data_IF_061812744915
#
_entry.id   IF_061812744915
#
_cell.length_a   1.000
_cell.length_b   1.000
_cell.length_c   1.000
_cell.angle_alpha   90.00
_cell.angle_beta   90.00
_cell.angle_gamma   90.00
#
_symmetry.space_group_name_H-M   'P 1'
#
loop_
_entity.id
_entity.type
_entity.pdbx_description
1 polymer ?
#
# COMPACT_ATOMS: atom_id res chain seq x y z
N UNK A 1 -53.62 9.24 -3.47
CA UNK A 1 -52.86 9.60 -4.60
C UNK A 1 -52.84 10.48 -5.22
N UNK A 2 -51.43 11.17 -5.13
CA UNK A 2 -50.33 10.78 -6.15
C UNK A 2 -50.17 12.13 -7.13
N UNK A 3 -49.39 13.38 -6.91
CA UNK A 3 -48.02 13.22 -6.89
C UNK A 3 -47.23 14.43 -6.22
N UNK A 4 -46.24 14.44 -5.76
CA UNK A 4 -45.34 15.14 -5.62
C UNK A 4 -45.22 16.01 -6.24
N UNK A 5 -44.10 17.05 -5.43
CA UNK A 5 -43.83 18.37 -5.61
C UNK A 5 -42.44 18.25 -6.54
N UNK A 6 -42.54 18.57 -8.16
CA UNK A 6 -41.28 19.05 -8.13
C UNK A 6 -41.39 20.61 -8.57
N UNK A 7 -40.58 20.94 -7.57
CA UNK A 7 -40.03 22.66 -7.79
C UNK A 7 -38.66 22.84 -7.81
N UNK A 8 -37.98 22.19 -8.25
CA UNK A 8 -36.29 22.50 -8.13
C UNK A 8 -36.19 24.03 -7.82
N UNK A 9 -36.20 24.63 -6.67
CA UNK A 9 -35.57 25.55 -6.82
C UNK A 9 -34.41 25.76 -5.36
N UNK A 10 -33.44 25.02 -5.94
CA UNK A 10 -32.33 24.82 -4.67
C UNK A 10 -31.22 26.12 -5.24
N UNK A 11 -31.41 27.65 -4.38
CA UNK A 11 -30.44 28.24 -3.03
C UNK A 11 -29.24 27.90 -3.58
N UNK A 12 -28.13 28.25 -4.43
CA UNK A 12 -26.71 27.81 -4.72
C UNK A 12 -26.07 28.58 -3.56
N UNK A 13 -26.13 27.93 -2.32
CA UNK A 13 -25.62 28.68 -0.76
C UNK A 13 -24.11 28.03 -1.05
N UNK A 14 -23.98 28.75 -1.27
CA UNK A 14 -22.27 28.41 -1.61
C UNK A 14 -21.56 28.77 -0.12
N UNK A 15 -20.98 27.76 0.68
CA UNK A 15 -20.28 27.70 1.78
C UNK A 15 -18.63 27.98 1.78
N UNK A 16 -17.90 28.83 2.35
CA UNK A 16 -16.59 28.97 2.62
C UNK A 16 -15.98 28.44 3.31
N UNK A 17 -14.89 27.53 2.81
CA UNK A 17 -14.02 27.01 3.50
C UNK A 17 -12.82 27.65 3.29
N UNK A 18 -11.97 27.13 4.62
CA UNK A 18 -10.27 27.55 4.51
C UNK A 18 -9.40 26.43 4.49
N UNK A 19 -8.44 25.90 3.45
CA UNK A 19 -7.74 24.90 2.96
C UNK A 19 -6.33 25.41 3.25
N UNK A 20 -5.37 24.66 3.85
CA UNK A 20 -4.19 25.53 3.66
C UNK A 20 -3.65 27.20 3.79
N UNK A 21 -4.66 27.83 4.54
CA UNK A 21 -4.91 29.01 4.30
C UNK A 21 -5.61 29.96 3.24
N UNK A 22 -4.98 29.04 2.54
CA UNK A 22 -6.52 29.65 1.18
C UNK A 22 -7.66 29.97 0.96
N UNK A 23 -8.61 29.90 0.37
CA UNK A 23 -10.58 30.42 0.54
C UNK A 23 -11.15 29.54 -0.57
N UNK A 24 -12.30 28.82 -0.20
CA UNK A 24 -12.46 27.77 -1.15
C UNK A 24 -13.62 28.18 -1.17
N UNK A 25 -14.83 27.65 -2.55
CA UNK A 25 -16.47 27.47 -2.00
C UNK A 25 -17.31 26.38 -2.49
N UNK A 26 -17.36 25.86 -1.40
CA UNK A 26 -18.00 24.43 -1.85
C UNK A 26 -19.88 24.75 -2.04
N UNK A 27 -20.53 23.91 -2.85
CA UNK A 27 -21.58 24.21 -3.50
C UNK A 27 -22.41 23.01 -2.53
N UNK A 28 -21.74 22.61 -2.36
CA UNK A 28 -22.38 21.49 -0.43
C UNK A 28 -22.66 21.75 0.38
N UNK A 29 -23.29 21.27 1.31
CA UNK A 29 -23.56 21.80 2.43
C UNK A 29 -22.84 20.32 3.62
N UNK A 30 -22.70 19.69 3.20
CA UNK A 30 -22.02 18.32 3.40
C UNK A 30 -20.40 17.59 2.48
N UNK A 31 -19.91 18.38 2.18
CA UNK A 31 -18.98 17.47 1.62
C UNK A 31 -18.19 16.57 2.27
N UNK A 32 -17.84 15.57 1.32
CA UNK A 32 -16.71 14.58 1.88
C UNK A 32 -15.74 15.29 2.25
N UNK A 33 -14.40 14.68 2.99
CA UNK A 33 -13.11 14.85 3.00
C UNK A 33 -12.72 14.81 1.73
N UNK A 34 -12.78 13.99 0.93
CA UNK A 34 -12.20 13.42 -0.43
C UNK A 34 -13.04 14.85 -1.15
N UNK A 35 -13.65 15.38 -1.71
CA UNK A 35 -14.03 16.45 -1.91
C UNK A 35 -13.53 17.52 -1.93
N UNK A 36 -13.24 18.23 -0.50
CA UNK A 36 -12.57 18.96 0.23
C UNK A 36 -10.83 19.15 -0.23
N UNK A 37 -10.23 18.04 -0.47
CA UNK A 37 -9.52 17.61 -1.12
C UNK A 37 -9.52 18.22 -2.71
N UNK A 38 -9.96 17.79 -3.44
CA UNK A 38 -10.29 17.71 -4.59
C UNK A 38 -10.13 19.50 -4.94
N UNK A 39 -10.89 19.58 -4.08
CA UNK A 39 -11.41 21.22 -4.27
C UNK A 39 -9.93 22.51 -3.95
N UNK A 40 -9.43 21.71 -3.28
CA UNK A 40 -7.92 22.20 -2.92
C UNK A 40 -6.96 22.02 -3.60
N UNK A 41 -6.86 21.34 -5.36
CA UNK A 41 -5.92 20.86 -5.47
C UNK A 41 -5.36 19.64 -5.51
N UNK A 42 -5.65 19.13 -4.35
CA UNK A 42 -5.04 17.82 -3.86
C UNK A 42 -5.46 16.39 -4.57
N UNK A 43 -4.83 16.12 -5.14
CA UNK A 43 -4.87 15.04 -6.85
C UNK A 43 -4.15 14.47 -6.70
N UNK A 44 -3.41 13.00 -6.19
CA UNK A 44 -5.09 12.40 -5.72
C UNK A 44 -5.58 12.54 -4.27
N UNK A 45 -6.29 12.60 -4.04
CA UNK A 45 -6.90 12.83 -2.45
C UNK A 45 -6.22 11.80 -1.57
N UNK A 46 -6.20 10.64 -2.14
CA UNK A 46 -5.47 9.61 -0.96
C UNK A 46 -4.00 9.82 -0.84
N UNK A 47 -3.42 10.62 -1.59
CA UNK A 47 -2.29 11.39 -0.43
C UNK A 47 -2.07 12.36 0.17
N UNK A 48 -3.00 12.81 0.48
CA UNK A 48 -3.36 14.03 1.81
C UNK A 48 -4.58 13.74 2.45
N UNK A 49 -3.87 13.91 3.85
CA UNK A 49 -5.15 13.61 5.00
C UNK A 49 -5.64 15.45 5.22
N UNK A 50 -6.97 15.51 5.51
CA UNK A 50 -7.91 16.68 6.02
C UNK A 50 -7.90 16.41 7.00
N UNK A 51 -6.83 17.74 8.15
CA UNK A 51 -7.44 17.92 9.35
C UNK A 51 -8.04 19.01 9.69
N UNK A 52 -9.29 18.74 10.55
CA UNK A 52 -10.51 19.91 11.22
C UNK A 52 -9.52 20.92 11.75
N UNK A 53 -9.24 21.76 12.18
CA UNK A 53 -8.44 23.04 12.84
C UNK A 53 -9.70 23.58 13.53
N UNK A 54 -10.05 23.07 15.30
CA UNK A 54 -10.68 23.99 15.57
C UNK A 54 -10.36 25.40 15.99
N UNK A 55 -10.88 26.18 16.59
CA UNK A 55 -10.35 27.99 17.25
C UNK A 55 -9.50 27.75 18.31
N UNK A 56 -9.97 26.17 18.89
CA UNK A 56 -9.46 25.93 20.44
C UNK A 56 -9.62 24.24 20.40
N UNK A 57 -8.30 23.89 20.25
CA UNK A 57 -8.14 22.38 20.75
C UNK A 57 -7.06 21.81 19.49
N UNK A 58 -7.04 20.41 19.74
CA UNK A 58 -5.78 20.16 18.89
C UNK A 58 -6.56 20.00 17.25
N UNK A 59 -6.11 19.45 16.47
CA UNK A 59 -6.70 19.16 14.81
C UNK A 59 -7.09 17.57 15.34
N UNK A 60 -7.89 17.24 14.27
CA UNK A 60 -8.95 16.12 14.61
C UNK A 60 -8.88 15.35 12.88
N UNK A 61 -8.01 14.75 12.44
CA UNK A 61 -8.11 13.88 11.34
C UNK A 61 -9.52 13.56 11.16
N UNK A 62 -9.90 14.01 9.78
CA UNK A 62 -10.93 13.50 9.01
C UNK A 62 -10.73 12.77 8.14
N UNK A 63 -11.86 11.10 8.16
CA UNK A 63 -11.30 9.95 7.22
C UNK A 63 -12.17 10.60 5.56
N UNK A 64 -11.45 10.04 4.90
CA UNK A 64 -11.43 10.68 3.08
C UNK A 64 -12.89 10.10 3.09
N UNK A 65 -13.53 9.49 3.55
CA UNK A 65 -15.14 9.24 2.98
C UNK A 65 -16.07 9.76 3.91
N UNK A 66 -15.70 10.61 4.59
CA UNK A 66 -16.56 11.42 5.99
C UNK A 66 -16.94 12.33 5.78
N UNK A 67 -18.16 12.56 5.59
CA UNK A 67 -19.06 13.46 5.49
C UNK A 67 -18.62 14.78 6.65
N UNK A 68 -18.53 16.11 6.11
CA UNK A 68 -18.20 17.42 6.94
C UNK A 68 -19.34 18.47 6.92
N UNK A 69 -20.02 18.62 7.83
CA UNK A 69 -21.13 19.45 8.04
C UNK A 69 -20.48 20.99 8.13
N UNK A 70 -20.47 21.78 7.03
CA UNK A 70 -20.16 23.05 6.74
C UNK A 70 -20.66 24.08 7.59
N UNK A 71 -21.85 23.56 7.86
CA UNK A 71 -23.40 24.73 8.78
C UNK A 71 -22.58 24.61 9.98
N UNK A 72 -21.52 24.18 10.59
CA UNK A 72 -21.62 24.07 11.75
C UNK A 72 -20.58 25.46 12.72
N UNK A 73 -20.97 25.91 13.03
CA UNK A 73 -19.87 27.37 13.30
C UNK A 73 -18.36 26.89 14.17
N UNK A 74 -17.54 27.58 13.08
CA UNK A 74 -15.92 26.98 13.18
C UNK A 74 -15.67 25.81 12.88
N UNK A 75 -16.00 25.30 11.56
CA UNK A 75 -16.09 24.01 10.87
C UNK A 75 -15.35 24.54 9.57
N UNK A 76 -14.66 25.97 9.67
CA UNK A 76 -14.51 26.45 8.15
C UNK A 76 -13.18 26.25 7.95
N UNK A 77 -12.29 25.65 8.81
CA UNK A 77 -10.70 25.51 9.00
C UNK A 77 -10.41 24.21 8.59
N UNK A 78 -9.72 23.90 7.49
CA UNK A 78 -8.95 22.51 7.32
C UNK A 78 -7.40 22.90 6.82
N UNK A 79 -6.52 21.86 7.32
CA UNK A 79 -5.36 21.66 6.78
C UNK A 79 -5.18 20.47 6.30
N UNK A 80 -4.57 20.61 5.23
CA UNK A 80 -3.63 19.13 4.52
C UNK A 80 -2.24 18.90 4.77
N UNK A 81 -1.79 17.75 5.59
CA UNK A 81 -0.76 17.23 5.18
C UNK A 81 -0.75 16.27 3.98
N UNK A 82 0.01 16.23 3.53
CA UNK A 82 0.38 14.98 2.53
C UNK A 82 0.56 13.88 3.07
N UNK A 83 0.00 13.09 3.13
CA UNK A 83 0.23 11.67 3.42
C UNK A 83 1.47 11.13 2.45
N UNK A 84 2.99 11.38 3.07
CA UNK A 84 4.05 10.26 2.80
C UNK A 84 3.33 9.25 2.67
N UNK A 85 2.89 8.05 1.23
CA UNK A 85 2.61 7.11 0.96
C UNK A 85 2.58 6.20 1.57
N UNK A 86 1.90 5.91 3.10
CA UNK A 86 2.09 5.60 4.37
C UNK A 86 0.49 4.45 4.91
N UNK A 87 -0.86 5.34 4.69
CA UNK A 87 -1.68 5.12 4.86
C UNK A 87 -3.21 5.16 4.29
N UNK A 88 -3.25 3.56 4.19
CA UNK A 88 -4.34 3.24 3.59
C UNK A 88 -4.58 1.75 3.75
N UNK A 89 -4.00 0.94 4.89
CA UNK A 89 -4.43 -0.03 5.80
C UNK A 89 -3.28 -0.36 6.91
N UNK A 90 -4.23 -0.18 8.38
CA UNK A 90 -3.50 0.16 9.34
C UNK A 90 -2.30 -0.54 9.61
N UNK A 91 -1.77 0.78 10.18
CA UNK A 91 -0.50 0.49 11.00
C UNK A 91 0.31 -0.49 10.56
N UNK A 92 1.19 0.02 9.22
CA UNK A 92 2.30 -1.00 8.32
C UNK A 92 2.90 -1.22 9.24
N UNK A 93 3.42 -2.45 9.84
CA UNK A 93 4.56 -2.88 10.40
C UNK A 93 5.91 -2.13 10.01
N UNK A 94 6.61 -1.46 10.98
CA UNK A 94 8.25 -1.26 11.08
C UNK A 94 9.13 -1.50 11.91
N UNK A 95 8.97 -3.01 12.41
CA UNK A 95 9.29 -3.95 13.38
C UNK A 95 11.06 -3.74 13.40
N UNK A 96 11.36 -3.27 12.49
CA UNK A 96 13.11 -3.13 11.58
C UNK A 96 13.51 -2.06 10.78
N UNK A 97 14.67 -1.77 10.76
CA UNK A 97 15.26 -0.74 9.53
C UNK A 97 15.92 -1.77 8.60
N UNK A 98 15.72 -1.35 7.30
CA UNK A 98 16.68 -1.64 6.20
C UNK A 98 17.41 -0.66 5.50
N UNK A 99 18.71 -1.14 4.92
CA UNK A 99 19.11 0.22 3.94
C UNK A 99 18.08 0.89 2.61
N UNK A 100 18.69 2.00 2.96
CA UNK A 100 18.08 3.06 2.56
C UNK A 100 17.75 3.25 0.86
N UNK A 101 18.57 2.30 0.16
CA UNK A 101 18.35 1.66 -1.29
C UNK A 101 17.16 0.73 -1.14
N UNK A 102 17.14 -0.14 -0.26
CA UNK A 102 15.94 -1.15 -0.49
C UNK A 102 14.58 -0.04 -0.07
N UNK A 103 14.16 0.66 0.72
CA UNK A 103 13.50 1.27 1.27
C UNK A 103 13.29 2.42 0.05
N UNK A 104 14.15 2.77 -0.45
CA UNK A 104 13.82 3.39 -1.75
C UNK A 104 13.45 2.74 -2.99
N UNK A 105 13.57 1.50 -2.87
CA UNK A 105 12.65 0.11 -4.11
C UNK A 105 11.77 0.32 -3.73
N UNK A 106 11.29 -0.48 -2.34
CA UNK A 106 9.96 -0.60 -1.84
C UNK A 106 9.14 0.48 -2.17
N UNK A 107 9.44 1.56 -2.07
CA UNK A 107 8.71 2.84 -1.72
C UNK A 107 8.48 3.17 -3.48
N UNK A 108 9.18 3.04 -4.36
CA UNK A 108 8.97 3.20 -5.81
C UNK A 108 7.94 2.12 -6.29
N UNK A 109 7.99 1.39 -6.13
CA UNK A 109 6.86 0.04 -6.27
C UNK A 109 5.63 0.68 -6.22
N UNK A 110 5.33 1.40 -5.43
CA UNK A 110 4.16 1.93 -5.14
C UNK A 110 3.02 0.64 -4.55
N UNK A 111 3.53 -0.77 -4.08
CA UNK A 111 3.05 -1.93 -3.60
C UNK A 111 3.07 -1.14 -1.77
N UNK A 112 1.99 -1.77 -1.53
CA UNK A 112 1.90 -1.90 0.48
C UNK A 112 3.12 -2.82 1.09
N UNK A 113 3.70 -2.47 1.56
CA UNK A 113 4.74 -3.53 2.17
C UNK A 113 5.16 -3.10 3.72
N UNK A 114 5.43 -4.08 4.36
CA UNK A 114 5.50 -4.42 5.90
C UNK A 114 6.91 -5.07 6.30
N UNK A 115 7.26 -4.56 6.96
CA UNK A 115 8.49 -4.29 8.16
C UNK A 115 8.29 -5.80 9.30
N UNK A 116 8.44 -6.72 9.30
CA UNK A 116 8.00 -7.91 10.45
C UNK A 116 8.85 -8.45 11.11
N UNK A 117 8.85 -8.40 12.31
CA UNK A 117 9.70 -9.53 13.34
C UNK A 117 8.76 -10.35 14.29
N UNK A 118 9.09 -11.91 13.21
CA UNK A 118 8.15 -12.93 14.40
C UNK A 118 9.25 -13.95 14.83
N UNK A 119 9.84 -13.79 15.95
CA UNK A 119 10.23 -15.30 16.50
C UNK A 119 11.41 -14.98 16.41
N UNK A 120 12.38 -13.32 16.33
CA UNK A 120 13.83 -13.72 15.92
C UNK A 120 13.98 -13.26 14.33
N UNK A 121 12.91 -13.66 13.92
CA UNK A 121 13.55 -13.55 11.58
C UNK A 121 12.78 -12.35 11.72
N UNK A 122 13.31 -11.92 10.58
CA UNK A 122 13.13 -10.23 9.94
C UNK A 122 12.31 -10.70 8.93
N UNK A 123 11.46 -10.27 8.23
CA UNK A 123 10.97 -10.15 6.86
C UNK A 123 10.47 -9.06 6.51
N UNK A 124 10.30 -8.70 5.17
CA UNK A 124 9.51 -7.61 4.23
C UNK A 124 8.44 -8.13 3.48
N UNK A 125 7.58 -8.15 3.54
CA UNK A 125 6.20 -8.47 3.22
C UNK A 125 5.94 -7.16 2.64
N UNK A 126 5.47 -7.98 1.32
CA UNK A 126 5.18 -6.46 0.08
C UNK A 126 3.94 -7.61 -0.10
N UNK A 127 2.55 -6.58 -0.48
CA UNK A 127 1.36 -7.00 -0.44
C UNK A 127 0.72 -6.78 -2.03
N UNK A 128 -0.18 -7.74 -3.01
CA UNK A 128 -0.28 -7.32 -4.06
C UNK A 128 0.61 -7.72 -4.92
N UNK A 129 1.91 -7.78 -5.00
CA UNK A 129 2.33 -8.29 -5.68
C UNK A 129 2.31 -8.83 -7.10
N UNK A 130 2.48 -8.22 -8.22
CA UNK A 130 1.87 -8.46 -9.47
C UNK A 130 2.60 -9.99 -9.79
N UNK A 131 1.77 -11.33 -10.68
CA UNK A 131 2.37 -12.47 -10.76
C UNK A 131 2.38 -12.57 -12.40
N UNK A 132 2.90 -12.61 -13.33
CA UNK A 132 2.72 -13.43 -14.92
C UNK A 132 1.78 -14.20 -15.09
N UNK A 133 0.86 -13.94 -16.35
CA UNK A 133 -0.40 -14.37 -16.43
C UNK A 133 0.03 -15.90 -16.71
N UNK A 134 -1.05 -16.69 -16.49
CA UNK A 134 -0.70 -18.20 -16.22
C UNK A 134 -0.64 -19.40 -15.05
N UNK A 135 -0.45 -17.69 -13.98
CA UNK A 135 -1.24 -18.66 -12.55
C UNK A 135 -2.44 -18.33 -12.60
N UNK A 136 -3.53 -19.63 -10.90
CA UNK A 136 -4.57 -19.46 -10.59
C UNK A 136 -4.97 -17.96 -10.40
N UNK A 137 -4.22 -16.91 -9.86
CA UNK A 137 -4.29 -15.53 -9.35
C UNK A 137 -3.42 -14.59 -10.13
N UNK A 138 -3.68 -13.42 -10.39
CA UNK A 138 -3.05 -12.45 -10.76
C UNK A 138 -2.13 -11.65 -10.30
N UNK A 139 -2.61 -11.71 -8.79
CA UNK A 139 -1.58 -11.23 -8.12
C UNK A 139 -1.50 -11.64 -6.58
N UNK A 140 -0.42 -12.03 -5.80
CA UNK A 140 0.05 -12.42 -4.55
C UNK A 140 0.99 -11.32 -3.68
N UNK A 141 -0.11 -12.06 -2.04
CA UNK A 141 1.45 -11.25 -1.13
C UNK A 141 2.32 -12.22 -1.28
N UNK A 142 3.66 -11.47 -1.34
CA UNK A 142 5.41 -11.89 -1.32
C UNK A 142 5.96 -11.77 0.00
N UNK A 143 6.52 -12.42 0.76
CA UNK A 143 8.02 -12.16 1.64
C UNK A 143 8.88 -12.63 1.40
N UNK A 144 9.70 -12.15 1.62
CA UNK A 144 11.50 -12.60 1.84
C UNK A 144 11.81 -12.16 3.57
N UNK A 145 12.95 -13.51 3.59
CA UNK A 145 13.28 -13.64 4.79
C UNK A 145 14.61 -12.70 4.92
N UNK A 146 14.86 -11.62 5.53
CA UNK A 146 16.35 -11.06 5.94
C UNK A 146 17.18 -11.42 7.23
N UNK A 147 17.97 -12.22 6.98
CA UNK A 147 18.94 -12.81 7.79
C UNK A 147 20.00 -11.62 8.40
N UNK A 148 20.73 -11.95 9.47
CA UNK A 148 21.75 -11.01 10.07
C UNK A 148 23.10 -11.16 9.44
N UNK A 149 23.14 -9.72 8.77
CA UNK A 149 24.16 -9.82 8.03
C UNK A 149 23.71 -8.95 6.19
N UNK A 150 22.77 -9.01 6.14
CA UNK A 150 22.31 -8.84 5.09
C UNK A 150 22.42 -7.00 5.06
N UNK A 151 23.30 -5.90 4.14
CA UNK A 151 23.33 -6.84 2.58
C UNK A 151 24.14 -7.47 2.29
N UNK A 152 24.87 -8.18 3.11
CA UNK A 152 26.51 -8.96 2.95
C UNK A 152 25.74 -10.23 2.88
N UNK A 153 25.01 -10.71 3.14
CA UNK A 153 24.21 -12.19 3.85
C UNK A 153 22.62 -12.04 1.81
N UNK A 154 23.30 -13.55 1.51
CA UNK A 154 21.90 -13.69 0.74
C UNK A 154 20.99 -13.97 1.00
N UNK A 155 19.74 -13.41 0.19
CA UNK A 155 18.59 -13.62 0.02
C UNK A 155 18.30 -15.31 -0.72
N UNK A 156 17.81 -16.20 -0.70
CA UNK A 156 17.30 -17.00 -1.09
C UNK A 156 16.26 -17.37 -1.81
N UNK A 157 15.36 -16.83 -0.57
CA UNK A 157 13.64 -17.59 -0.46
C UNK A 157 12.62 -16.79 -0.74
N UNK A 158 11.72 -16.71 -1.56
CA UNK A 158 10.40 -15.79 -1.31
C UNK A 158 9.55 -16.70 -0.89
N UNK A 159 8.31 -16.35 -0.58
CA UNK A 159 7.17 -17.26 0.29
C UNK A 159 6.04 -16.57 -0.52
N UNK A 160 4.91 -16.74 -1.05
CA UNK A 160 3.82 -16.60 -1.75
C UNK A 160 2.51 -16.99 -0.67
N UNK A 161 1.64 -15.59 -0.82
CA UNK A 161 0.26 -16.42 -0.40
C UNK A 161 -0.98 -15.14 -1.29
N UNK A 162 -1.84 -15.91 -1.40
CA UNK A 162 -2.10 -16.92 -1.72
C UNK A 162 -1.18 -18.57 -2.45
N UNK A 163 -1.62 -19.33 -2.32
CA UNK A 163 -0.13 -20.47 -2.94
C UNK A 163 -0.72 -20.22 -4.27
N UNK A 164 0.65 -20.22 -5.21
CA UNK A 164 0.80 -20.65 -6.50
C UNK A 164 0.65 -21.67 -7.59
N UNK A 165 -0.17 -21.81 -7.82
CA UNK A 165 -0.69 -22.98 -9.21
C UNK A 165 -0.72 -22.37 -10.61
N UNK A 166 -0.13 -23.65 -10.99
CA UNK A 166 0.09 -22.83 -12.95
C UNK A 166 -1.45 -23.25 -13.03
N UNK A 167 -1.94 -22.40 -13.87
CA UNK A 167 -3.34 -22.83 -14.46
C UNK A 167 -3.09 -23.69 -15.64
N UNK A 168 -1.92 -24.20 -16.12
CA UNK A 168 -2.07 -25.55 -16.94
C UNK A 168 -2.36 -27.01 -15.91
N UNK A 169 -2.32 -26.51 -14.95
CA UNK A 169 -2.75 -27.11 -14.16
C UNK A 169 -1.62 -28.67 -13.64
N UNK A 170 0.05 -27.99 -14.13
CA UNK A 170 1.03 -28.46 -14.21
C UNK A 170 1.53 -28.12 -12.29
N UNK A 171 2.23 -29.76 -11.58
CA UNK A 171 2.43 -28.87 -10.06
C UNK A 171 3.86 -28.03 -10.78
N UNK A 172 4.20 -27.14 -9.30
CA UNK A 172 5.13 -26.66 -8.86
C UNK A 172 6.27 -27.18 -7.78
N UNK A 173 7.35 -27.68 -8.77
CA UNK A 173 8.23 -28.11 -7.82
C UNK A 173 9.05 -27.57 -6.87
N UNK A 174 9.77 -28.20 -5.70
CA UNK A 174 10.12 -27.60 -4.44
C UNK A 174 9.72 -26.78 -3.91
N UNK A 175 8.53 -26.76 -3.46
CA UNK A 175 7.45 -26.20 -2.84
C UNK A 175 7.69 -26.66 -1.01
N UNK A 176 7.29 -25.89 0.03
CA UNK A 176 7.14 -25.92 1.43
C UNK A 176 5.88 -24.71 1.77
N UNK A 177 5.60 -25.54 2.86
CA UNK A 177 4.20 -24.46 3.73
C UNK A 177 5.51 -23.83 4.82
N UNK A 178 5.14 -22.96 4.96
CA UNK A 178 6.24 -22.22 6.21
C UNK A 178 4.91 -21.26 6.94
N UNK A 179 4.54 -21.68 8.01
CA UNK A 179 3.77 -20.29 9.02
C UNK A 179 4.47 -19.93 9.47
N UNK A 180 3.85 -17.81 8.82
CA UNK A 180 4.53 -16.70 9.49
C UNK A 180 3.46 -15.74 9.09
N UNK A 181 3.50 -15.42 9.93
CA UNK A 181 2.14 -13.84 10.66
C UNK A 181 0.51 -14.10 10.75
N UNK A 182 0.17 -15.48 11.39
CA UNK A 182 -0.63 -16.18 11.46
C UNK A 182 -1.15 -16.91 9.91
N UNK A 183 -0.70 -16.65 8.79
CA UNK A 183 -0.92 -17.45 7.81
C UNK A 183 -0.15 -18.28 7.22
N UNK A 184 -0.34 -19.18 6.18
CA UNK A 184 0.52 -20.56 5.94
C UNK A 184 0.79 -19.90 4.36
N UNK A 185 2.61 -19.73 4.16
CA UNK A 185 2.70 -19.31 3.10
C UNK A 185 3.50 -20.59 2.28
N UNK A 186 3.31 -20.74 1.23
CA UNK A 186 4.05 -21.57 0.08
C UNK A 186 5.10 -20.48 -0.38
N UNK A 187 6.24 -21.48 0.18
CA UNK A 187 7.82 -21.61 0.06
C UNK A 187 8.41 -21.60 -0.99
N UNK A 188 9.35 -20.90 -2.03
CA UNK A 188 9.88 -21.55 -3.13
C UNK A 188 11.22 -20.77 -2.49
N UNK A 189 12.15 -22.28 -2.27
CA UNK A 189 13.82 -22.01 -2.55
C UNK A 189 14.36 -22.30 -4.02
N UNK A 190 15.05 -21.42 -4.03
CA UNK A 190 15.74 -21.26 -5.66
C UNK A 190 17.03 -21.25 -5.31
N UNK A 191 18.09 -21.78 -5.22
CA UNK A 191 19.58 -21.26 -4.73
C UNK A 191 20.73 -20.68 -5.33
N UNK A 192 20.74 -19.68 -5.68
CA UNK A 192 21.70 -19.01 -6.81
C UNK A 192 22.91 -20.12 -7.00
N UNK A 193 22.97 -20.16 -7.99
CA UNK A 193 24.25 -20.55 -8.82
C UNK A 193 25.76 -20.62 -8.66
N UNK A 194 26.76 -20.90 -8.36
CA UNK A 194 27.86 -20.82 -8.24
C UNK A 194 28.63 -19.43 -9.82
N UNK A 195 27.95 -19.49 -10.73
CA UNK A 195 28.42 -18.99 -11.91
C UNK A 195 27.54 -17.33 -11.33
N UNK A 196 25.99 -17.47 -10.67
CA UNK A 196 25.43 -15.89 -10.38
C UNK A 196 25.52 -15.98 -9.12
N UNK A 197 26.57 -15.87 -7.88
CA UNK A 197 26.04 -15.73 -6.97
C UNK A 197 25.88 -14.69 -6.19
N UNK A 198 25.04 -14.40 -5.07
CA UNK A 198 25.12 -12.90 -4.06
C UNK A 198 26.29 -12.22 -4.67
N UNK A 199 26.53 -10.73 -4.77
CA UNK A 199 26.85 -10.17 -4.67
C UNK A 199 26.85 -9.03 -3.55
N UNK A 200 28.10 -9.04 -2.85
CA UNK A 200 27.77 -7.88 -1.37
C UNK A 200 28.53 -7.03 -1.69
N UNK A 201 27.07 -6.02 -1.59
CA UNK A 201 27.44 -4.20 -1.41
C UNK A 201 27.33 -3.86 -2.79
N UNK A 202 26.19 -4.92 -3.94
CA UNK A 202 25.74 -4.80 -5.25
C UNK A 202 24.02 -5.34 -4.81
N UNK A 203 24.05 -6.67 -4.25
CA UNK A 203 22.76 -7.09 -4.21
C UNK A 203 21.81 -6.88 -3.21
N UNK A 204 20.45 -6.42 -3.70
CA UNK A 204 19.44 -5.69 -2.33
C UNK A 204 18.50 -6.78 -2.38
N UNK A 205 17.18 -5.87 -2.17
CA UNK A 205 16.10 -6.26 -2.33
C UNK A 205 15.54 -6.37 -3.68
N UNK A 206 15.90 -5.43 -4.41
CA UNK A 206 15.95 -5.03 -6.14
C UNK A 206 16.12 -5.97 -6.98
N UNK A 207 17.16 -6.37 -6.58
CA UNK A 207 17.98 -7.67 -7.81
C UNK A 207 17.24 -8.65 -7.41
N UNK A 208 17.19 -9.07 -5.68
CA UNK A 208 16.39 -10.45 -5.56
C UNK A 208 14.90 -10.83 -6.19
N UNK A 209 14.26 -9.36 -6.03
CA UNK A 209 12.94 -9.59 -6.68
C UNK A 209 12.63 -9.70 -8.21
N UNK A 210 13.66 -9.23 -8.74
CA UNK A 210 13.86 -9.07 -10.54
C UNK A 210 14.23 -11.09 -10.65
N UNK A 211 15.19 -11.70 -9.53
CA UNK A 211 15.20 -12.90 -9.33
C UNK A 211 13.52 -13.85 -9.03
N UNK A 212 13.26 -13.07 -8.19
CA UNK A 212 11.56 -13.84 -8.19
C UNK A 212 10.91 -13.95 -9.15
N UNK A 213 10.63 -12.77 -9.90
CA UNK A 213 10.08 -12.58 -11.48
C UNK A 213 10.41 -13.46 -12.42
N UNK A 214 12.23 -13.77 -12.48
CA UNK A 214 12.50 -14.84 -12.93
C UNK A 214 12.36 -15.88 -13.19
N UNK A 215 11.88 -16.63 -11.81
CA UNK A 215 11.56 -17.72 -11.45
C UNK A 215 10.04 -18.18 -11.57
N UNK A 216 9.14 -17.14 -11.45
CA UNK A 216 7.61 -17.14 -12.12
C UNK A 216 7.65 -17.66 -13.31
N UNK A 217 8.19 -16.22 -14.23
CA UNK A 217 8.13 -16.56 -15.50
C UNK A 217 9.16 -17.95 -15.99
N UNK A 218 9.80 -18.68 -15.69
CA UNK A 218 11.07 -19.91 -15.77
C UNK A 218 9.68 -21.05 -15.54
N UNK A 219 9.27 -20.83 -13.98
CA UNK A 219 8.29 -22.03 -14.12
C UNK A 219 7.60 -22.25 -15.05
N UNK A 220 6.65 -21.10 -15.60
CA UNK A 220 5.48 -20.93 -16.34
C UNK A 220 6.10 -21.77 -17.72
N UNK A 221 7.44 -21.87 -17.91
CA UNK A 221 7.69 -21.95 -19.30
C UNK A 221 8.52 -23.17 -19.34
N UNK A 222 8.43 -24.09 -17.98
CA UNK A 222 8.50 -25.20 -17.91
C UNK A 222 7.33 -25.98 -19.00
N UNK A 223 8.25 -27.36 -19.41
CA UNK A 223 7.33 -28.13 -20.22
C UNK A 223 6.77 -29.74 -19.44
#
# INVERSE_FOLDING_TARGET
>A
MSDDDEKDVKDKKSYKVQIDKEHYESNKAQPTARELLVLAGKSPPEHFALYFKPKRGAPERIEIDKEVDLREPGVERFVTLPLDQTEGLGTDRREFDLPAEDVEWLVATGLRYELVREGGVLRVVIYGYPVPPGYNVSAVDVNVRIDTGYPEAQIDMAYFYPELQRGDGRSIGALAAESFDGKVWQRWSRHRTPANPWRPGVDNLSTHFGLVDSWLSRELAKA
#
